data_IF_889963004759
#
_entry.id   IF_889963004759
#
_cell.length_a   1.000
_cell.length_b   1.000
_cell.length_c   1.000
_cell.angle_alpha   90.00
_cell.angle_beta   90.00
_cell.angle_gamma   90.00
#
_symmetry.space_group_name_H-M   'P 1'
#
loop_
_entity.id
_entity.type
_entity.pdbx_description
1 polymer ?
#
# COMPACT_ATOMS: atom_id res chain seq x y z
N UNK A 1 -4.97 5.52 -34.30
CA UNK A 1 -4.39 6.40 -33.53
C UNK A 1 -3.44 7.05 -33.38
N UNK A 2 -3.53 8.05 -32.26
CA UNK A 2 -2.58 9.26 -32.84
C UNK A 2 -1.39 9.37 -32.85
N UNK A 3 -0.44 10.01 -33.77
CA UNK A 3 0.95 9.97 -33.51
C UNK A 3 1.51 10.46 -32.47
N UNK A 4 0.62 11.31 -31.55
CA UNK A 4 1.28 11.66 -30.33
C UNK A 4 1.12 10.86 -29.40
N UNK A 5 0.19 10.28 -29.03
CA UNK A 5 -0.01 9.32 -28.06
C UNK A 5 1.04 7.68 -28.42
N UNK A 6 1.96 7.76 -29.34
CA UNK A 6 2.77 7.06 -29.66
C UNK A 6 4.06 7.07 -28.95
N UNK A 7 4.36 8.82 -29.43
CA UNK A 7 5.48 9.34 -28.80
C UNK A 7 4.95 9.49 -27.26
N UNK A 8 4.17 9.58 -26.66
CA UNK A 8 4.25 9.56 -24.86
C UNK A 8 4.24 8.47 -24.33
N UNK A 9 3.55 7.08 -25.08
CA UNK A 9 3.86 5.67 -24.82
C UNK A 9 5.76 5.27 -24.64
N UNK A 10 6.14 5.74 -26.19
CA UNK A 10 7.68 5.41 -26.04
C UNK A 10 8.19 5.77 -25.03
N UNK A 11 8.14 7.56 -24.83
CA UNK A 11 8.65 8.39 -23.27
C UNK A 11 8.15 7.71 -21.78
N UNK A 12 6.86 7.08 -21.96
CA UNK A 12 6.93 6.23 -20.38
C UNK A 12 7.48 4.90 -20.30
N UNK A 13 7.62 4.80 -21.16
CA UNK A 13 8.80 3.17 -21.58
C UNK A 13 9.88 3.65 -21.30
N UNK A 14 10.42 4.42 -21.77
CA UNK A 14 11.93 5.36 -21.37
C UNK A 14 12.21 6.03 -19.91
N UNK A 15 10.83 5.97 -19.35
CA UNK A 15 11.26 6.68 -18.08
C UNK A 15 11.16 5.54 -17.15
N UNK A 16 11.26 4.56 -17.39
CA UNK A 16 11.22 2.38 -16.93
C UNK A 16 10.52 2.63 -15.38
N UNK A 17 8.98 2.83 -15.73
CA UNK A 17 8.13 2.53 -14.46
C UNK A 17 7.86 1.52 -13.92
N UNK A 18 7.15 1.11 -12.99
CA UNK A 18 6.49 -0.13 -12.01
C UNK A 18 6.97 -0.86 -13.31
N UNK A 19 7.67 -2.19 -12.53
CA UNK A 19 7.66 -3.28 -13.64
C UNK A 19 6.61 -3.54 -14.23
N UNK A 20 5.12 -3.52 -13.66
CA UNK A 20 3.87 -4.26 -14.03
C UNK A 20 3.27 -3.17 -15.00
N UNK A 21 3.43 -1.91 -14.90
CA UNK A 21 3.13 -0.54 -15.83
C UNK A 21 3.96 -0.83 -17.19
N UNK A 22 5.16 -0.89 -17.14
CA UNK A 22 6.16 -1.25 -18.00
C UNK A 22 5.98 -2.19 -19.04
N UNK A 23 5.73 -3.71 -18.25
CA UNK A 23 5.24 -5.03 -19.09
C UNK A 23 4.02 -4.92 -19.87
N UNK A 24 2.71 -3.89 -18.95
CA UNK A 24 1.73 -3.31 -19.92
C UNK A 24 2.14 -2.49 -21.28
N UNK A 25 2.86 -1.33 -20.81
CA UNK A 25 3.11 -0.69 -21.87
C UNK A 25 4.10 -1.32 -23.07
N UNK A 26 5.02 -1.93 -23.02
CA UNK A 26 5.48 -2.95 -24.13
C UNK A 26 4.49 -4.14 -24.74
N UNK A 27 3.63 -4.62 -24.00
CA UNK A 27 2.90 -5.23 -24.76
C UNK A 27 1.77 -4.55 -25.64
N UNK A 28 1.90 -3.10 -25.46
CA UNK A 28 1.10 -2.57 -25.86
C UNK A 28 1.73 -1.95 -27.04
N UNK A 29 2.94 -1.24 -26.77
CA UNK A 29 3.64 -1.08 -27.91
C UNK A 29 3.93 -2.37 -29.00
N UNK A 30 4.37 -3.38 -28.63
CA UNK A 30 4.34 -4.54 -29.75
C UNK A 30 3.02 -4.83 -30.45
N UNK A 31 2.02 -4.43 -29.63
CA UNK A 31 0.61 -4.50 -30.69
C UNK A 31 0.23 -3.49 -31.35
N UNK A 32 1.06 -2.23 -31.15
CA UNK A 32 0.39 -1.40 -32.22
C UNK A 32 1.48 -1.18 -33.32
N UNK A 33 2.79 -2.03 -33.19
CA UNK A 33 3.60 -2.00 -34.22
C UNK A 33 3.43 -3.33 -35.02
N UNK A 34 2.57 -3.87 -34.69
CA UNK A 34 1.63 -5.38 -35.77
C UNK A 34 2.18 -6.26 -35.12
N UNK A 35 2.82 -6.57 -34.40
CA UNK A 35 3.33 -7.84 -33.64
C UNK A 35 2.17 -9.02 -33.39
N UNK A 36 1.99 -9.93 -33.55
CA UNK A 36 1.04 -10.70 -33.99
C UNK A 36 0.58 -11.38 -32.36
N UNK A 37 -0.34 -11.45 -31.70
CA UNK A 37 -0.45 -11.85 -29.85
C UNK A 37 0.24 -12.51 -29.28
N UNK A 38 0.51 -14.00 -30.34
CA UNK A 38 1.49 -15.46 -29.98
C UNK A 38 2.85 -14.61 -29.98
N UNK A 39 3.85 -13.66 -30.34
CA UNK A 39 5.05 -13.95 -30.59
C UNK A 39 5.25 -12.85 -29.41
N UNK A 40 4.17 -12.05 -29.08
CA UNK A 40 3.98 -11.10 -27.90
C UNK A 40 4.11 -11.67 -26.29
N UNK A 41 2.65 -12.59 -26.23
CA UNK A 41 2.61 -13.33 -25.22
C UNK A 41 3.94 -14.34 -24.89
N UNK A 42 4.49 -14.82 -25.68
CA UNK A 42 5.74 -15.80 -25.79
C UNK A 42 6.89 -14.65 -24.92
N UNK A 43 7.42 -13.58 -25.69
CA UNK A 43 8.54 -12.12 -25.77
C UNK A 43 8.09 -12.08 -24.39
N UNK A 44 7.04 -11.52 -23.60
CA UNK A 44 6.52 -11.07 -22.56
C UNK A 44 5.92 -11.78 -21.57
N UNK A 45 5.66 -12.90 -21.54
CA UNK A 45 5.39 -14.32 -20.86
C UNK A 45 4.27 -13.68 -19.95
N UNK A 46 3.21 -13.42 -20.98
CA UNK A 46 1.96 -12.95 -20.65
C UNK A 46 1.05 -13.47 -21.32
N UNK A 47 -0.87 -13.89 -21.00
CA UNK A 47 -1.77 -14.26 -22.00
C UNK A 47 -1.86 -13.07 -22.97
N UNK A 48 -2.45 -13.84 -24.15
CA UNK A 48 -3.25 -13.19 -25.40
C UNK A 48 -4.34 -12.06 -24.73
N UNK A 49 -5.02 -12.48 -23.57
CA UNK A 49 -6.10 -11.83 -23.00
C UNK A 49 -5.37 -10.29 -22.11
N UNK A 50 -3.99 -10.96 -21.38
CA UNK A 50 -3.57 -9.56 -20.73
C UNK A 50 -3.55 -8.17 -22.25
N UNK A 51 -2.59 -8.90 -23.36
CA UNK A 51 -2.07 -8.14 -24.31
C UNK A 51 -3.79 -7.04 -25.07
N UNK A 52 -4.77 -8.20 -25.02
CA UNK A 52 -6.07 -7.44 -25.62
C UNK A 52 -6.44 -6.44 -24.64
N UNK A 53 -6.73 -6.83 -23.33
CA UNK A 53 -7.13 -5.47 -22.13
C UNK A 53 -6.34 -4.49 -22.39
N UNK A 54 -4.99 -4.17 -22.05
CA UNK A 54 -3.97 -3.36 -22.13
C UNK A 54 -4.06 -2.39 -23.19
N UNK A 55 -4.34 -3.16 -23.83
CA UNK A 55 -4.54 -2.76 -25.84
C UNK A 55 -5.45 -1.62 -25.51
N UNK A 56 -7.01 -2.32 -25.55
CA UNK A 56 -8.02 -1.76 -25.08
C UNK A 56 -7.64 -0.36 -24.27
N UNK A 57 -7.54 -0.88 -22.66
CA UNK A 57 -7.12 0.89 -21.59
C UNK A 57 -6.31 1.44 -21.94
N UNK A 58 -5.51 1.13 -23.30
CA UNK A 58 -4.50 2.29 -23.78
C UNK A 58 -5.69 3.34 -24.79
N UNK A 59 -6.01 2.53 -25.53
CA UNK A 59 -6.63 2.82 -26.95
C UNK A 59 -7.93 4.05 -26.18
N UNK A 60 -8.15 3.90 -24.70
CA UNK A 60 -9.63 4.71 -24.22
C UNK A 60 -8.86 5.45 -23.47
N UNK A 61 -7.77 5.62 -22.79
CA UNK A 61 -7.19 6.24 -21.95
C UNK A 61 -5.70 6.89 -22.02
N UNK A 62 -4.93 6.43 -22.95
CA UNK A 62 -3.56 6.60 -23.45
C UNK A 62 -2.93 5.68 -22.60
N UNK A 63 -1.99 6.57 -21.85
CA UNK A 63 -0.52 5.87 -21.26
C UNK A 63 -1.54 6.22 -19.34
N UNK A 64 -2.38 6.77 -19.10
CA UNK A 64 -3.39 6.95 -17.86
C UNK A 64 -3.47 5.57 -17.95
N UNK A 65 -4.17 5.27 -18.78
CA UNK A 65 -4.86 3.75 -18.95
C UNK A 65 -3.74 2.50 -18.95
N UNK A 66 -2.60 2.60 -18.39
CA UNK A 66 -1.66 1.72 -18.16
C UNK A 66 -1.10 2.09 -16.90
N UNK A 67 -1.13 2.92 -16.34
CA UNK A 67 -1.05 3.26 -14.92
C UNK A 67 -1.65 2.13 -13.90
N UNK A 68 -1.04 2.03 -12.57
CA UNK A 68 -1.63 1.56 -11.53
C UNK A 68 -2.49 2.18 -11.15
N UNK A 69 -3.98 1.77 -10.95
CA UNK A 69 -5.12 2.52 -10.36
C UNK A 69 -5.06 2.17 -9.29
N UNK A 70 -4.58 1.19 -8.10
CA UNK A 70 -4.54 0.83 -7.36
C UNK A 70 -3.38 1.78 -6.51
N UNK A 71 -3.27 2.79 -5.97
CA UNK A 71 -2.22 3.15 -5.29
C UNK A 71 -1.67 2.55 -3.88
N UNK A 72 -2.10 1.69 -3.49
CA UNK A 72 -1.94 0.74 -2.41
C UNK A 72 -3.51 1.52 -1.35
N UNK A 73 -3.61 1.34 -0.02
CA UNK A 73 -4.78 2.04 0.43
C UNK A 73 -3.82 3.25 0.88
N UNK A 74 -4.28 4.19 1.12
CA UNK A 74 -3.16 5.14 1.87
C UNK A 74 -3.14 4.35 2.92
N UNK A 75 -1.88 4.61 2.88
CA UNK A 75 -1.05 4.19 4.28
C UNK A 75 -2.01 5.00 5.39
N UNK A 76 -2.12 5.06 6.37
CA UNK A 76 -2.95 6.16 7.36
C UNK A 76 -2.13 6.77 7.65
N UNK A 77 -0.83 6.48 7.87
CA UNK A 77 0.10 7.66 7.79
C UNK A 77 1.29 7.46 6.26
N UNK A 78 1.85 8.61 5.45
CA UNK A 78 2.76 8.76 5.08
C UNK A 78 3.85 8.52 5.25
N UNK A 79 5.13 8.48 4.80
CA UNK A 79 6.23 8.45 5.09
C UNK A 79 6.79 9.42 6.06
N UNK A 80 6.55 11.16 6.30
CA UNK A 80 6.94 11.77 7.13
C UNK A 80 6.22 11.97 7.63
N UNK A 81 4.80 11.59 7.94
CA UNK A 81 3.97 11.52 9.45
C UNK A 81 4.13 10.40 10.01
N UNK A 82 4.75 9.09 9.67
CA UNK A 82 4.84 7.83 10.03
C UNK A 82 6.45 8.34 11.02
N UNK A 83 7.35 9.00 10.68
CA UNK A 83 8.48 9.62 10.97
C UNK A 83 8.24 10.23 12.19
N UNK A 84 7.73 11.10 12.02
CA UNK A 84 6.93 12.26 13.25
C UNK A 84 5.95 11.54 14.46
N UNK A 85 5.25 10.41 14.21
CA UNK A 85 4.86 9.55 15.24
C UNK A 85 5.41 8.72 16.08
N UNK A 86 7.10 8.11 15.11
CA UNK A 86 8.03 6.97 15.65
C UNK A 86 8.57 8.08 16.69
N UNK A 87 9.21 9.41 16.07
CA UNK A 87 9.72 10.56 16.90
C UNK A 87 8.33 10.89 18.14
N UNK A 88 7.82 11.21 17.50
CA UNK A 88 7.07 11.12 19.22
C UNK A 88 6.61 10.09 20.18
N UNK A 89 6.91 8.65 19.72
CA UNK A 89 6.67 7.92 20.30
C UNK A 89 7.74 7.58 21.33
N UNK A 90 9.07 8.01 20.89
CA UNK A 90 10.59 7.73 21.33
C UNK A 90 10.89 9.05 22.42
N UNK A 91 10.08 10.22 22.35
CA UNK A 91 10.07 11.28 23.27
C UNK A 91 9.18 10.85 24.65
N UNK A 92 8.51 9.91 24.46
CA UNK A 92 7.88 9.38 25.99
C UNK A 92 8.08 8.08 26.00
N UNK A 93 8.47 7.93 27.85
CA UNK A 93 8.98 6.94 27.94
C UNK A 93 8.09 5.77 28.51
N UNK A 94 6.63 5.62 28.31
CA UNK A 94 5.81 4.85 28.02
C UNK A 94 4.61 5.87 27.14
N UNK A 95 4.53 4.92 25.80
CA UNK A 95 3.37 5.08 25.37
C UNK A 95 2.65 3.78 24.91
N UNK A 96 1.84 3.93 25.40
CA UNK A 96 0.39 2.56 25.63
C UNK A 96 -0.24 2.74 23.97
N UNK A 97 -1.27 1.88 23.67
CA UNK A 97 -2.18 1.49 22.63
C UNK A 97 -3.07 2.75 22.51
N UNK A 98 -3.48 3.14 23.97
CA UNK A 98 -4.71 4.23 24.48
C UNK A 98 -4.37 5.69 23.64
N UNK A 99 -3.35 5.78 23.84
CA UNK A 99 -2.64 7.03 23.72
C UNK A 99 -2.18 7.00 22.38
N UNK A 100 -1.49 6.27 21.57
CA UNK A 100 -1.25 6.11 19.87
C UNK A 100 -2.31 6.56 19.38
N UNK A 101 -3.60 5.57 19.65
CA UNK A 101 -4.74 5.71 18.65
C UNK A 101 -5.25 7.30 19.42
N UNK A 102 -5.12 7.61 20.19
CA UNK A 102 -5.90 9.36 20.34
C UNK A 102 -4.84 9.88 19.96
N UNK A 103 -3.77 10.10 20.06
CA UNK A 103 -2.81 10.94 19.01
C UNK A 103 -2.64 10.87 17.24
N UNK A 104 -2.87 9.65 17.17
CA UNK A 104 -3.25 9.44 15.74
C UNK A 104 -4.71 9.60 15.12
N UNK A 105 -5.66 9.82 15.90
CA UNK A 105 -6.80 10.12 15.72
C UNK A 105 -6.89 11.76 15.86
N UNK A 106 -6.39 13.07 16.82
CA UNK A 106 -6.44 13.84 16.62
C UNK A 106 -5.08 14.57 16.06
N UNK A 107 -3.97 14.29 15.73
CA UNK A 107 -2.84 14.99 14.78
C UNK A 107 -3.00 14.67 13.44
N UNK A 108 -3.96 13.41 12.89
CA UNK A 108 -3.96 13.08 11.81
C UNK A 108 -5.08 12.20 10.99
N UNK A 109 -5.56 12.44 11.98
CA UNK A 109 -7.52 11.83 11.89
C UNK A 109 -7.25 10.02 11.19
N UNK A 110 -6.52 9.77 12.20
CA UNK A 110 -6.45 8.23 11.70
C UNK A 110 -6.67 7.44 12.49
N UNK A 111 -7.35 6.14 12.47
CA UNK A 111 -7.82 4.74 13.09
C UNK A 111 -7.55 4.30 12.58
N UNK A 112 -6.14 2.72 12.72
CA UNK A 112 -6.30 1.59 11.58
C UNK A 112 -7.41 0.92 12.44
N UNK A 113 -8.21 0.14 11.50
CA UNK A 113 -8.67 -1.44 11.71
C UNK A 113 -8.33 -2.01 12.59
N UNK A 114 -6.85 -2.37 12.38
CA UNK A 114 -6.19 -3.52 12.90
C UNK A 114 -5.11 -3.34 14.28
N UNK A 115 -5.45 -4.11 15.21
CA UNK A 115 -4.58 -3.69 16.31
C UNK A 115 -3.06 -3.57 15.97
N UNK A 116 -2.79 -4.45 15.03
CA UNK A 116 -1.40 -4.85 14.34
C UNK A 116 -0.90 -3.86 14.05
N UNK A 117 -1.33 -2.85 13.60
CA UNK A 117 -0.91 -1.30 12.54
C UNK A 117 0.04 -0.86 13.93
N UNK A 118 -0.94 -0.54 14.94
CA UNK A 118 -0.54 0.30 16.33
C UNK A 118 0.43 0.03 16.80
N UNK A 119 0.40 -1.86 17.10
CA UNK A 119 1.80 -2.28 17.80
C UNK A 119 3.15 -2.40 16.40
N UNK A 120 3.34 -2.41 15.49
CA UNK A 120 4.10 -2.16 14.27
C UNK A 120 4.83 -0.91 14.43
N UNK A 121 3.95 0.54 14.91
CA UNK A 121 4.76 1.76 15.43
C UNK A 121 5.30 1.85 16.32
N UNK A 122 5.31 1.15 17.55
CA UNK A 122 5.53 1.06 18.47
C UNK A 122 6.72 0.27 18.41
N UNK A 123 6.48 -0.83 18.04
CA UNK A 123 8.06 -1.88 17.54
C UNK A 123 9.03 -0.98 16.58
N UNK A 124 8.54 0.17 15.88
CA UNK A 124 9.59 0.72 14.92
C UNK A 124 10.45 1.61 15.62
N UNK A 125 9.84 2.31 16.72
CA UNK A 125 9.93 2.98 17.52
C UNK A 125 10.84 2.53 18.62
N UNK A 126 11.67 1.47 18.38
CA UNK A 126 12.34 0.83 19.77
C UNK A 126 12.46 1.20 21.02
N UNK A 127 11.03 1.09 21.34
CA UNK A 127 10.52 0.56 22.73
C UNK A 127 11.06 -0.94 22.65
N UNK A 128 12.29 -0.86 23.72
CA UNK A 128 12.84 -2.25 24.19
C UNK A 128 11.69 -3.44 24.06
N UNK A 129 12.11 -4.75 22.95
CA UNK A 129 11.45 -5.71 23.29
C UNK A 129 11.08 -6.11 24.60
N UNK A 130 11.93 -5.99 25.01
CA UNK A 130 12.27 -6.72 26.95
C UNK A 130 11.37 -5.89 27.81
N UNK A 131 11.29 -4.68 27.90
CA UNK A 131 10.29 -4.25 28.47
C UNK A 131 8.58 -4.40 28.50
N UNK A 132 8.62 -4.71 26.98
CA UNK A 132 6.80 -4.94 26.60
C UNK A 132 6.29 -5.97 27.30
N UNK A 133 7.31 -7.10 27.48
CA UNK A 133 6.82 -8.45 27.29
C UNK A 133 6.55 -8.85 29.31
N UNK A 134 6.32 -7.92 30.04
CA UNK A 134 6.50 -7.95 31.80
C UNK A 134 4.68 -7.54 31.51
N UNK A 135 4.22 -6.99 31.08
CA UNK A 135 2.75 -6.39 31.36
C UNK A 135 2.05 -6.68 29.79
N UNK A 136 2.13 -7.81 29.50
CA UNK A 136 0.93 -8.19 28.72
C UNK A 136 -0.37 -8.70 28.95
N UNK A 137 -1.28 -7.94 29.05
CA UNK A 137 -2.94 -8.50 29.60
C UNK A 137 -3.42 -9.24 28.19
N UNK A 138 -2.71 -9.44 27.30
CA UNK A 138 -3.48 -10.32 26.30
C UNK A 138 -3.27 -11.56 26.09
N UNK A 139 -1.70 -11.91 27.01
CA UNK A 139 -1.26 -13.52 27.34
C UNK A 139 -2.45 -14.10 28.39
N UNK A 140 -2.81 -13.32 29.00
CA UNK A 140 -3.87 -14.04 30.05
C UNK A 140 -5.20 -13.82 29.69
N UNK A 141 -6.38 -14.90 29.02
CA UNK A 141 -6.94 -14.40 28.08
C UNK A 141 -8.58 -14.75 29.41
N UNK A 142 -8.35 -14.93 30.52
CA UNK A 142 -9.12 -14.20 31.54
C UNK A 142 -9.30 -12.71 31.31
N UNK A 143 -7.97 -12.24 31.83
CA UNK A 143 -8.04 -10.75 31.84
C UNK A 143 -8.54 -9.84 30.55
N UNK A 144 -8.33 -10.66 29.31
CA UNK A 144 -8.75 -10.19 28.34
C UNK A 144 -10.24 -10.30 27.68
N UNK A 145 -10.95 -11.06 28.55
CA UNK A 145 -12.42 -11.48 28.70
C UNK A 145 -12.95 -10.28 29.73
N UNK A 146 -12.49 -10.18 30.60
CA UNK A 146 -13.00 -8.95 31.65
C UNK A 146 -12.57 -7.54 30.75
N UNK A 147 -11.82 -7.41 30.27
CA UNK A 147 -11.75 -5.82 29.40
C UNK A 147 -12.44 -6.22 28.55
N UNK A 148 -12.98 -7.06 27.37
CA UNK A 148 -13.95 -6.77 26.23
C UNK A 148 -15.35 -6.52 27.22
N UNK A 149 -15.64 -7.71 28.45
CA UNK A 149 -16.77 -7.85 28.92
C UNK A 149 -17.24 -6.50 29.49
N UNK A 150 -15.97 -5.71 30.15
CA UNK A 150 -16.35 -4.44 30.45
C UNK A 150 -16.39 -3.22 29.56
N UNK A 151 -15.93 -3.22 28.47
CA UNK A 151 -16.29 -2.31 27.04
C UNK A 151 -17.45 -2.56 26.65
N UNK A 152 -17.84 -3.58 26.58
CA UNK A 152 -19.00 -4.21 25.47
C UNK A 152 -20.36 -4.04 26.44
N UNK A 153 -20.02 -4.13 27.55
CA UNK A 153 -21.46 -4.63 28.74
C UNK A 153 -21.72 -3.25 29.73
N UNK A 154 -20.51 -2.64 29.59
CA UNK A 154 -21.03 -0.68 30.21
C UNK A 154 -22.14 -0.04 29.55
N UNK A 155 -23.89 -0.30 29.18
CA UNK A 155 -24.85 0.56 28.87
C UNK A 155 -25.27 0.41 29.56
#
# INVERSE_FOLDING_TARGET
MSNQENRKLDKWINSNPDSRELKRALAVKFAIQGWNYQAISESLNVSKSFISKWKQKFNSAGVEGLKLSYKGGKGYLNKQEKKEVITWIKKRYRCNFEQLEGYLLEEYNVVFKSPTSYYKLLSEARMSWEESKKNNPYKDPDLLDKILNRIYNQA
#
